data_IF_570187294722
#
_entry.id   IF_570187294722
#
_cell.length_a   1.000
_cell.length_b   1.000
_cell.length_c   1.000
_cell.angle_alpha   90.00
_cell.angle_beta   90.00
_cell.angle_gamma   90.00
#
_symmetry.space_group_name_H-M   'P 1'
#
loop_
_entity.id
_entity.type
_entity.pdbx_description
1 polymer ?
#
# COMPACT_ATOMS: atom_id res chain seq x y z
N UNK A 1 -14.35 -13.32 -9.96
CA UNK A 1 -15.08 -12.31 -11.05
C UNK A 1 -14.28 -11.72 -11.89
N UNK A 2 -13.98 -11.32 -12.78
CA UNK A 2 -13.29 -10.38 -13.49
C UNK A 2 -13.25 -9.11 -13.45
N UNK A 3 -12.40 -8.12 -13.03
CA UNK A 3 -12.59 -6.95 -12.23
C UNK A 3 -13.09 -6.27 -13.38
N UNK A 4 -14.11 -5.10 -12.29
CA UNK A 4 -14.61 -4.36 -13.39
C UNK A 4 -14.24 -3.48 -14.43
N UNK A 5 -14.37 -3.14 -15.43
CA UNK A 5 -14.22 -2.78 -16.70
C UNK A 5 -12.43 -2.60 -16.75
N UNK A 6 -11.47 -3.28 -17.73
CA UNK A 6 -9.96 -2.90 -17.36
C UNK A 6 -9.92 -1.16 -17.91
N UNK A 7 -10.59 -0.54 -18.31
CA UNK A 7 -10.12 0.92 -18.24
C UNK A 7 -10.26 1.85 -17.18
N UNK A 8 -10.81 1.07 -16.24
CA UNK A 8 -11.19 1.65 -14.74
C UNK A 8 -10.33 0.96 -13.47
N UNK A 9 -9.35 0.72 -14.22
CA UNK A 9 -8.66 -0.17 -13.16
C UNK A 9 -7.57 0.85 -13.25
N UNK A 10 -7.25 1.18 -11.71
CA UNK A 10 -6.03 1.88 -11.03
C UNK A 10 -4.67 1.18 -11.14
N UNK A 11 -3.62 2.30 -11.50
CA UNK A 11 -2.39 1.70 -11.25
C UNK A 11 -1.88 1.58 -9.52
N UNK A 12 -0.90 0.61 -9.62
CA UNK A 12 -0.45 1.02 -8.16
C UNK A 12 0.30 1.90 -6.71
N UNK A 13 0.54 2.74 -7.59
CA UNK A 13 0.22 4.13 -7.75
C UNK A 13 -1.01 4.92 -7.12
N UNK A 14 -2.35 4.80 -7.83
CA UNK A 14 -3.08 5.53 -8.26
C UNK A 14 -3.96 4.57 -6.52
N UNK A 15 -3.85 3.58 -6.70
CA UNK A 15 -4.34 2.73 -5.36
C UNK A 15 -3.64 2.77 -4.20
N UNK A 16 -2.75 3.33 -3.97
CA UNK A 16 -2.41 3.43 -2.67
C UNK A 16 -2.10 5.14 -2.55
N UNK A 17 -2.36 5.86 -3.90
CA UNK A 17 -2.70 6.97 -3.22
C UNK A 17 -3.96 7.66 -2.66
N UNK A 18 -5.12 6.85 -3.12
CA UNK A 18 -6.25 6.73 -2.62
C UNK A 18 -6.49 5.95 -1.64
N UNK A 19 -5.98 5.13 -0.78
CA UNK A 19 -5.80 4.56 0.16
C UNK A 19 -5.17 5.23 1.67
N UNK A 20 -5.01 6.56 0.81
CA UNK A 20 -4.20 7.60 2.20
C UNK A 20 -4.53 8.46 2.11
N UNK A 21 -5.64 9.02 1.18
CA UNK A 21 -6.28 10.39 1.04
C UNK A 21 -5.00 11.08 0.02
N UNK A 22 -4.62 10.27 -0.48
CA UNK A 22 -3.18 11.56 -1.38
C UNK A 22 -2.37 11.75 -0.16
N UNK A 23 -2.19 11.67 1.28
CA UNK A 23 -1.37 11.98 1.77
C UNK A 23 0.16 11.45 1.93
N UNK A 24 1.03 12.28 2.27
CA UNK A 24 2.75 11.98 2.57
C UNK A 24 3.10 12.12 3.69
N UNK A 25 3.95 11.44 4.15
CA UNK A 25 5.03 11.61 5.29
C UNK A 25 5.70 12.90 5.37
N UNK A 26 5.20 14.17 6.57
CA UNK A 26 5.94 14.93 6.75
C UNK A 26 6.46 15.40 8.01
N UNK A 27 7.86 15.91 8.59
CA UNK A 27 7.99 16.09 10.14
C UNK A 27 6.62 16.97 10.50
N UNK A 28 6.08 16.84 11.49
CA UNK A 28 4.93 17.29 12.46
C UNK A 28 3.56 16.34 12.08
N UNK A 29 3.55 15.59 11.07
CA UNK A 29 2.08 15.21 11.26
C UNK A 29 2.07 13.97 11.93
N UNK A 30 0.66 13.37 11.78
CA UNK A 30 0.53 12.12 12.84
C UNK A 30 1.50 11.36 12.42
N UNK A 31 2.09 10.28 13.33
CA UNK A 31 2.84 9.35 12.78
C UNK A 31 1.99 8.31 12.59
N UNK A 32 1.34 8.27 11.40
CA UNK A 32 0.21 6.82 11.42
C UNK A 32 1.18 6.09 10.04
N UNK A 33 1.77 5.46 10.24
CA UNK A 33 2.65 4.74 9.19
C UNK A 33 2.51 2.90 9.11
N UNK A 34 2.48 2.28 8.01
CA UNK A 34 2.40 0.91 7.89
C UNK A 34 3.97 0.77 6.74
N UNK A 35 4.84 0.09 7.84
CA UNK A 35 6.04 -0.88 6.57
C UNK A 35 5.72 -1.61 5.84
N UNK A 36 5.96 -1.66 4.83
CA UNK A 36 6.21 -2.65 4.13
C UNK A 36 7.17 -3.57 3.83
N UNK A 37 7.30 -4.96 3.67
CA UNK A 37 8.69 -5.98 3.16
C UNK A 37 8.11 -5.95 1.84
N UNK A 38 7.94 -5.01 1.42
CA UNK A 38 7.92 -5.30 -0.72
C UNK A 38 7.83 -3.91 -1.21
N UNK A 39 8.47 -3.31 -2.06
CA UNK A 39 7.41 -2.18 -2.81
C UNK A 39 6.19 -2.12 -2.90
N UNK A 40 5.25 -1.43 -2.80
CA UNK A 40 3.79 -1.17 -3.05
C UNK A 40 3.99 -0.37 -4.58
N UNK A 41 5.07 -0.03 -4.75
CA UNK A 41 5.13 1.01 -6.43
C UNK A 41 5.29 0.04 -7.71
N UNK A 42 5.92 -1.54 -7.28
CA UNK A 42 6.45 -2.54 -8.10
C UNK A 42 4.90 -2.48 -9.24
N UNK A 43 5.56 -2.49 -10.73
CA UNK A 43 4.79 -3.08 -11.79
C UNK A 43 4.72 -3.74 -12.62
N UNK A 44 4.52 -4.84 -12.87
CA UNK A 44 4.86 -5.78 -14.12
C UNK A 44 3.17 -6.34 -14.59
N UNK A 45 3.33 -7.12 -15.03
CA UNK A 45 1.94 -6.98 -16.28
C UNK A 45 0.68 -7.25 -14.94
N UNK A 46 -0.67 -7.16 -15.60
CA UNK A 46 -2.07 -6.73 -14.36
C UNK A 46 -1.71 -7.91 -13.15
N UNK A 47 -1.80 -9.51 -13.81
CA UNK A 47 -1.71 -10.42 -13.29
C UNK A 47 -0.88 -10.55 -11.98
N UNK A 48 0.85 -10.26 -12.28
CA UNK A 48 1.82 -10.74 -11.44
C UNK A 48 1.97 -9.11 -10.41
N UNK A 49 1.17 -8.31 -10.56
CA UNK A 49 0.97 -6.84 -10.15
C UNK A 49 0.25 -7.12 -8.96
N UNK A 50 -1.13 -7.94 -9.56
CA UNK A 50 -1.74 -8.43 -8.24
C UNK A 50 -1.64 -9.24 -7.21
N UNK A 51 -0.44 -10.25 -7.74
CA UNK A 51 -0.20 -10.97 -7.08
C UNK A 51 0.84 -10.81 -5.73
N UNK A 52 1.90 -9.47 -6.47
CA UNK A 52 2.58 -9.09 -5.73
C UNK A 52 2.44 -8.62 -4.36
N UNK A 53 1.09 -7.67 -4.96
CA UNK A 53 0.67 -6.72 -3.65
C UNK A 53 -0.50 -7.80 -2.50
N UNK A 54 -1.11 -8.82 -3.38
CA UNK A 54 -1.79 -9.71 -2.51
C UNK A 54 -0.73 -10.23 -1.16
N UNK A 55 0.23 -11.14 -1.48
CA UNK A 55 1.72 -11.28 -1.25
C UNK A 55 2.20 -10.65 -0.24
N UNK A 56 2.41 -9.17 -0.38
CA UNK A 56 3.13 -7.91 0.32
C UNK A 56 3.06 -8.47 1.79
N UNK A 57 3.97 -8.44 3.19
CA UNK A 57 3.68 -8.54 3.93
C UNK A 57 3.57 -6.74 4.26
N UNK A 58 2.90 -7.01 5.48
CA UNK A 58 2.86 -6.03 6.49
C UNK A 58 4.05 -6.13 7.88
N UNK A 59 5.18 -5.67 7.61
CA UNK A 59 6.37 -5.26 8.64
C UNK A 59 6.00 -4.78 10.23
N UNK A 60 5.42 -3.95 10.21
CA UNK A 60 5.07 -3.13 11.00
C UNK A 60 3.57 -1.82 10.48
N UNK A 61 2.49 -1.44 12.15
CA UNK A 61 1.54 -0.70 11.74
C UNK A 61 1.88 -0.01 13.07
N UNK A 62 2.25 1.72 12.48
CA UNK A 62 2.66 2.47 13.37
C UNK A 62 0.82 3.60 13.98
N UNK A 63 0.51 3.87 15.12
CA UNK A 63 -0.44 4.78 15.30
C UNK A 63 -0.44 5.76 16.47
N UNK A 64 -0.16 6.90 15.67
CA UNK A 64 0.20 7.99 16.14
C UNK A 64 1.70 8.03 17.07
N UNK A 65 2.18 7.39 16.28
CA UNK A 65 3.94 7.14 16.79
C UNK A 65 4.16 6.39 17.49
N UNK A 66 3.27 5.45 17.98
CA UNK A 66 3.37 3.85 18.52
C UNK A 66 3.59 2.55 17.88
N UNK A 67 4.12 1.55 17.38
CA UNK A 67 3.59 0.74 16.84
C UNK A 67 2.70 -0.12 17.79
N UNK A 68 1.85 -0.65 16.63
CA UNK A 68 1.14 -0.94 17.35
C UNK A 68 0.81 -2.82 17.09
N UNK A 69 1.30 -2.94 15.52
CA UNK A 69 1.38 -4.28 15.26
C UNK A 69 2.90 -4.51 14.61
N UNK A 70 3.30 -5.52 15.13
CA UNK A 70 4.49 -5.75 14.12
C UNK A 70 4.66 -7.42 14.25
N UNK A 71 5.13 -7.71 12.97
CA UNK A 71 5.29 -8.93 12.03
C UNK A 71 6.47 -9.79 12.63
N UNK A 72 6.85 -11.10 13.34
CA UNK A 72 8.04 -11.53 13.53
C UNK A 72 8.87 -12.30 12.28
#
# INVERSE_FOLDING_TARGET
RPGWHPAESLTPREALAASVDGRRLRVGDRGDLVVLGADPLWEGDPAATHAHLLAMPVRATVCAGRITHRAG
#
